data_IF_858928992536
#
_entry.id   IF_858928992536
#
_cell.length_a   1.000
_cell.length_b   1.000
_cell.length_c   1.000
_cell.angle_alpha   90.00
_cell.angle_beta   90.00
_cell.angle_gamma   90.00
#
_symmetry.space_group_name_H-M   'P 1'
#
loop_
_entity.id
_entity.type
_entity.pdbx_description
1 polymer ?
#
# COMPACT_ATOMS: atom_id res chain seq x y z
N UNK A 1 20.64 10.67 -3.06
CA UNK A 1 21.62 9.94 -3.88
C UNK A 1 21.41 8.56 -4.01
N UNK A 2 22.06 7.95 -3.08
CA UNK A 2 22.68 6.65 -2.95
C UNK A 2 20.88 5.43 -3.04
N UNK A 3 20.56 5.80 -2.16
CA UNK A 3 19.08 4.84 -1.87
C UNK A 3 18.73 4.98 -3.64
N UNK A 4 18.86 6.35 -4.55
CA UNK A 4 17.84 6.14 -5.88
C UNK A 4 19.04 5.09 -6.89
N UNK A 5 20.26 4.85 -6.21
CA UNK A 5 21.10 4.19 -7.32
C UNK A 5 20.96 2.73 -6.97
N UNK A 6 20.50 2.43 -5.51
CA UNK A 6 20.84 1.02 -5.08
C UNK A 6 18.90 0.35 -6.04
N UNK A 7 18.43 1.76 -5.90
CA UNK A 7 16.97 1.25 -6.90
C UNK A 7 17.23 0.77 -7.85
N UNK A 8 18.00 1.46 -8.76
CA UNK A 8 18.47 1.45 -10.09
C UNK A 8 19.00 0.13 -10.58
N UNK A 9 20.26 -0.14 -9.46
CA UNK A 9 20.76 -2.19 -9.40
C UNK A 9 19.57 -2.78 -9.10
N UNK A 10 18.44 -2.92 -8.16
CA UNK A 10 17.58 -4.30 -8.22
C UNK A 10 16.46 -3.89 -9.52
N UNK A 11 16.59 -2.30 -10.31
CA UNK A 11 15.68 -3.19 -11.77
C UNK A 11 16.51 -3.42 -12.26
N UNK A 12 17.75 -3.19 -13.04
CA UNK A 12 18.27 -3.93 -13.21
C UNK A 12 18.75 -5.32 -13.45
N UNK A 13 19.27 -5.88 -12.21
CA UNK A 13 19.49 -6.87 -11.75
C UNK A 13 18.30 -7.78 -12.29
N UNK A 14 17.14 -7.72 -12.32
CA UNK A 14 15.42 -8.45 -12.78
C UNK A 14 14.93 -8.29 -14.10
N UNK A 15 15.91 -7.23 -14.98
CA UNK A 15 15.80 -7.15 -16.48
C UNK A 15 14.48 -6.00 -16.67
N UNK A 16 14.07 -4.88 -16.07
CA UNK A 16 13.64 -4.21 -16.01
C UNK A 16 13.90 -3.15 -16.50
N UNK A 17 13.10 -2.52 -17.22
CA UNK A 17 13.65 -1.36 -17.67
C UNK A 17 12.72 -0.02 -17.44
N UNK A 18 13.75 1.12 -17.10
CA UNK A 18 13.51 2.24 -16.05
C UNK A 18 13.57 3.16 -17.60
N UNK A 19 11.58 4.00 -17.52
CA UNK A 19 11.52 4.65 -18.60
C UNK A 19 12.24 5.95 -18.41
N UNK A 20 11.62 6.64 -17.10
CA UNK A 20 11.93 7.84 -16.27
C UNK A 20 11.65 8.20 -14.72
N UNK A 21 11.94 9.05 -14.32
CA UNK A 21 11.77 9.38 -12.85
C UNK A 21 11.54 11.04 -12.97
N UNK A 22 11.03 10.89 -12.12
CA UNK A 22 9.89 12.47 -11.83
C UNK A 22 10.33 12.50 -10.22
N UNK A 23 10.11 13.96 -10.07
CA UNK A 23 9.79 14.14 -8.48
C UNK A 23 8.19 14.88 -8.49
N UNK A 24 8.06 14.17 -7.26
CA UNK A 24 6.44 14.12 -6.91
C UNK A 24 6.67 16.16 -6.53
N UNK A 25 5.71 16.55 -7.56
CA UNK A 25 5.17 18.07 -7.20
C UNK A 25 4.22 18.34 -5.99
N UNK A 26 4.83 18.59 -4.83
CA UNK A 26 4.33 18.77 -3.17
C UNK A 26 4.07 20.43 -2.93
N UNK A 27 3.38 20.66 -2.77
CA UNK A 27 2.82 22.16 -1.71
C UNK A 27 3.50 21.80 -0.69
N UNK A 28 4.41 22.16 0.16
CA UNK A 28 4.94 21.95 1.74
C UNK A 28 4.18 22.94 2.44
N UNK A 29 3.64 24.20 1.97
CA UNK A 29 3.03 24.83 2.54
C UNK A 29 1.37 24.73 3.22
N UNK A 30 1.02 23.73 2.65
CA UNK A 30 -0.19 23.27 2.90
C UNK A 30 -0.56 22.43 3.63
N UNK A 31 0.42 21.87 5.41
CA UNK A 31 0.56 20.94 5.46
C UNK A 31 1.09 21.73 6.84
N UNK A 32 0.56 21.34 7.80
CA UNK A 32 1.24 21.29 9.50
C UNK A 32 2.61 21.38 9.38
N UNK A 33 3.20 22.16 10.78
CA UNK A 33 4.43 22.17 10.58
C UNK A 33 5.24 20.95 11.26
N UNK A 34 4.24 19.95 11.92
CA UNK A 34 4.80 18.69 12.36
C UNK A 34 4.77 17.50 11.15
N UNK A 35 3.55 18.19 10.33
CA UNK A 35 3.87 16.56 8.82
C UNK A 35 5.06 17.43 8.20
N UNK A 36 4.92 18.46 8.07
CA UNK A 36 6.20 19.31 7.15
C UNK A 36 7.63 18.24 7.67
N UNK A 37 7.71 18.42 8.84
CA UNK A 37 9.04 18.43 9.69
C UNK A 37 9.52 16.98 9.52
N UNK A 38 8.32 15.81 9.48
CA UNK A 38 8.55 14.23 9.14
C UNK A 38 8.36 14.10 7.70
N UNK A 39 7.84 14.71 6.31
CA UNK A 39 7.84 14.59 5.07
C UNK A 39 9.13 13.94 4.74
N UNK A 40 8.75 12.90 4.17
CA UNK A 40 9.59 12.28 3.57
C UNK A 40 10.11 12.89 1.80
N UNK A 41 11.25 12.87 1.25
CA UNK A 41 11.10 13.13 0.03
C UNK A 41 10.64 12.48 -1.22
N UNK A 42 9.70 12.57 -1.86
CA UNK A 42 8.67 11.77 -2.46
C UNK A 42 9.16 11.51 -4.02
N UNK A 43 9.55 10.52 -4.60
CA UNK A 43 9.73 10.37 -5.83
C UNK A 43 9.35 9.31 -6.29
N UNK A 44 9.12 9.33 -7.63
CA UNK A 44 8.32 8.38 -8.87
C UNK A 44 9.38 8.18 -9.60
N UNK A 45 8.94 6.43 -10.48
CA UNK A 45 9.89 5.68 -11.12
C UNK A 45 8.85 5.36 -12.60
N UNK A 46 9.14 5.50 -13.86
CA UNK A 46 8.62 4.67 -14.63
C UNK A 46 9.07 3.50 -14.92
N UNK A 47 8.89 2.30 -14.07
CA UNK A 47 8.72 1.11 -15.07
C UNK A 47 8.47 0.43 -15.65
N UNK A 48 8.86 -0.71 -16.65
CA UNK A 48 8.18 -1.78 -17.60
C UNK A 48 9.03 -2.54 -18.02
N UNK A 49 9.14 -3.22 -18.69
CA UNK A 49 9.70 -4.56 -19.58
C UNK A 49 9.97 -3.99 -21.19
N UNK A 50 11.41 -4.61 -21.63
CA UNK A 50 11.46 -4.66 -22.77
C UNK A 50 10.42 -5.08 -23.93
N UNK A 51 9.96 -5.89 -23.52
CA UNK A 51 8.50 -6.84 -24.24
C UNK A 51 7.25 -5.99 -24.13
N UNK A 52 7.17 -5.10 -23.29
CA UNK A 52 5.41 -3.81 -22.78
C UNK A 52 4.78 -5.24 -22.38
N UNK A 53 5.24 -6.16 -21.36
CA UNK A 53 4.32 -6.76 -20.76
C UNK A 53 3.63 -5.62 -19.81
N UNK A 54 1.87 -5.96 -19.40
CA UNK A 54 1.07 -4.70 -18.58
C UNK A 54 0.16 -5.92 -17.73
N UNK A 55 -0.27 -5.24 -16.89
CA UNK A 55 -1.48 -5.38 -16.31
C UNK A 55 -1.04 -6.53 -15.39
N UNK A 56 -1.46 -8.09 -15.02
CA UNK A 56 -0.55 -8.92 -14.22
C UNK A 56 0.33 -8.84 -14.56
N UNK A 57 0.86 -9.43 -15.60
CA UNK A 57 1.84 -9.98 -16.04
C UNK A 57 3.08 -9.35 -15.43
N UNK A 58 2.76 -7.47 -15.50
CA UNK A 58 3.69 -6.48 -15.23
C UNK A 58 3.90 -6.06 -13.73
N UNK A 59 2.49 -6.30 -12.91
CA UNK A 59 2.34 -6.50 -11.86
C UNK A 59 3.47 -7.64 -10.90
N UNK A 60 3.26 -8.45 -11.41
CA UNK A 60 3.52 -9.96 -10.69
C UNK A 60 5.48 -9.45 -11.03
N UNK A 61 6.31 -8.55 -11.91
CA UNK A 61 7.39 -8.58 -12.02
C UNK A 61 7.77 -7.63 -11.04
N UNK A 62 7.00 -6.77 -11.15
CA UNK A 62 6.77 -5.20 -10.28
C UNK A 62 6.78 -5.94 -8.42
N UNK A 63 6.02 -6.58 -8.21
CA UNK A 63 5.73 -7.53 -7.16
C UNK A 63 7.12 -7.92 -6.39
N UNK A 64 7.96 -8.23 -7.64
CA UNK A 64 9.20 -9.06 -7.17
C UNK A 64 10.54 -8.02 -6.59
N UNK A 65 10.39 -6.76 -7.83
CA UNK A 65 10.85 -6.05 -7.52
C UNK A 65 10.90 -5.53 -6.11
N UNK A 66 9.39 -4.99 -5.53
CA UNK A 66 9.24 -4.41 -4.38
C UNK A 66 9.94 -4.99 -3.20
N UNK A 67 9.47 -6.17 -3.49
CA UNK A 67 10.07 -6.86 -2.27
C UNK A 67 11.65 -6.87 -2.42
N UNK A 68 12.50 -6.59 -3.08
CA UNK A 68 13.92 -7.04 -3.27
C UNK A 68 13.92 -5.64 -3.02
N UNK A 69 13.46 -4.75 -3.13
CA UNK A 69 14.36 -3.36 -2.51
C UNK A 69 13.66 -3.02 -1.61
N UNK A 70 12.51 -3.30 -0.72
CA UNK A 70 12.50 -4.00 0.52
C UNK A 70 13.31 -4.23 1.56
N UNK A 71 13.74 -5.29 0.67
CA UNK A 71 14.69 -5.97 1.71
C UNK A 71 15.74 -5.64 1.95
N UNK A 72 16.71 -4.79 0.70
CA UNK A 72 17.79 -4.34 0.67
C UNK A 72 18.11 -2.90 1.03
N UNK A 73 17.08 -2.56 1.41
CA UNK A 73 16.66 -1.06 1.39
C UNK A 73 16.37 -0.55 2.51
N UNK A 74 15.97 -1.45 3.74
CA UNK A 74 15.14 -1.49 4.87
C UNK A 74 15.63 -0.25 5.73
N UNK A 75 14.49 0.55 6.18
CA UNK A 75 14.98 1.38 6.86
C UNK A 75 15.12 2.84 6.16
N UNK A 76 15.93 3.05 4.76
CA UNK A 76 16.09 3.89 3.87
C UNK A 76 14.99 4.55 3.00
N UNK A 77 14.03 3.39 2.72
CA UNK A 77 12.74 3.70 1.67
C UNK A 77 11.69 3.34 2.54
N UNK A 78 10.54 4.01 2.00
CA UNK A 78 9.43 3.13 1.92
C UNK A 78 8.58 3.19 0.64
N UNK A 79 7.95 2.06 0.55
CA UNK A 79 7.76 2.13 -0.89
C UNK A 79 5.93 2.06 -1.35
N UNK A 80 5.54 3.02 -1.20
CA UNK A 80 3.91 3.23 -0.61
C UNK A 80 2.80 2.59 -1.92
N UNK A 81 3.41 2.73 -3.12
CA UNK A 81 2.80 1.77 -4.74
C UNK A 81 3.83 1.13 -5.21
N UNK A 82 3.86 0.14 -6.05
CA UNK A 82 4.51 -0.22 -7.35
C UNK A 82 3.66 -1.24 -8.26
N UNK A 83 2.99 -0.66 -9.29
CA UNK A 83 1.95 -1.71 -9.96
C UNK A 83 1.90 -0.37 -10.98
N UNK A 84 1.44 -1.38 -12.21
CA UNK A 84 1.16 -0.72 -13.35
C UNK A 84 -0.85 -0.04 -13.50
N UNK A 85 -1.33 -0.23 -12.13
CA UNK A 85 -3.18 -0.32 -12.53
C UNK A 85 -2.94 0.37 -10.79
N UNK A 86 -2.30 0.38 -9.72
CA UNK A 86 -2.56 1.09 -8.84
C UNK A 86 -1.49 2.25 -8.25
N UNK A 87 -1.79 3.59 -8.10
CA UNK A 87 -1.22 4.64 -7.25
C UNK A 87 -1.44 5.29 -6.21
N UNK A 88 -0.49 4.91 -5.22
CA UNK A 88 -1.24 5.17 -3.63
C UNK A 88 -0.31 6.93 -3.33
N UNK A 89 -1.28 7.51 -3.15
CA UNK A 89 -1.00 9.09 -2.65
C UNK A 89 -1.32 8.85 -1.02
N UNK A 90 -0.59 9.29 -0.05
CA UNK A 90 -0.69 8.92 1.14
C UNK A 90 0.01 9.95 2.12
N UNK A 91 -0.27 10.07 3.40
CA UNK A 91 0.95 10.69 4.23
C UNK A 91 -0.02 11.51 5.56
N UNK A 92 1.32 11.84 6.50
CA UNK A 92 0.56 12.14 8.06
C UNK A 92 0.01 13.50 7.17
N UNK A 93 -0.96 13.60 6.43
CA UNK A 93 -2.03 14.82 5.73
C UNK A 93 -3.68 14.91 6.56
N UNK A 94 -4.45 15.48 6.69
CA UNK A 94 -5.42 15.95 6.74
C UNK A 94 -6.36 15.72 5.47
N UNK A 95 -7.81 15.61 5.33
CA UNK A 95 -8.18 15.46 3.85
C UNK A 95 -8.01 16.51 3.05
N UNK A 96 -8.61 17.67 3.27
CA UNK A 96 -8.23 18.53 2.66
C UNK A 96 -7.14 19.30 2.28
N UNK A 97 -6.18 18.68 3.25
CA UNK A 97 -4.53 19.06 2.50
C UNK A 97 -3.78 18.01 1.22
N UNK A 98 -5.29 16.80 1.55
CA UNK A 98 -4.57 15.95 0.14
C UNK A 98 -3.99 16.46 -0.86
N UNK A 99 -4.93 17.25 -1.76
CA UNK A 99 -5.34 17.54 -2.79
C UNK A 99 -5.06 18.95 -3.11
N UNK A 100 -4.53 19.38 -1.85
CA UNK A 100 -3.37 20.54 -1.78
C UNK A 100 -2.31 20.43 -1.38
N UNK A 101 -1.75 19.37 -0.84
CA UNK A 101 0.01 18.98 -1.02
C UNK A 101 0.46 18.00 -2.06
N UNK A 102 -0.27 17.54 -2.83
CA UNK A 102 -0.02 16.59 -3.74
C UNK A 102 -0.72 17.32 -4.97
N UNK A 103 -0.26 18.43 -5.61
CA UNK A 103 -0.70 19.10 -6.66
C UNK A 103 -0.88 18.16 -7.83
N UNK A 104 -0.34 16.95 -8.25
CA UNK A 104 -0.79 16.13 -9.43
C UNK A 104 -2.37 15.83 -8.77
N UNK A 105 -3.00 15.64 -7.80
CA UNK A 105 -4.46 15.84 -7.95
C UNK A 105 -5.35 16.63 -8.11
N UNK A 106 -4.64 17.81 -8.61
CA UNK A 106 -5.84 19.00 -8.73
C UNK A 106 -5.59 18.94 -10.56
N UNK A 107 -4.47 17.77 -11.13
CA UNK A 107 -4.29 18.03 -12.45
C UNK A 107 -5.52 17.61 -13.48
N UNK A 108 -6.19 17.95 -14.24
CA UNK A 108 -7.40 17.03 -15.32
C UNK A 108 -6.92 16.22 -15.70
N UNK A 109 -5.86 15.46 -15.91
CA UNK A 109 -5.11 14.35 -16.25
C UNK A 109 -5.26 13.46 -15.47
N UNK A 110 -5.42 14.13 -13.96
CA UNK A 110 -5.19 12.44 -13.09
C UNK A 110 -6.80 12.26 -12.82
N UNK A 111 -7.02 11.32 -13.91
CA UNK A 111 -8.32 10.26 -14.07
C UNK A 111 -8.41 9.07 -13.24
N UNK A 112 -9.15 8.33 -13.21
CA UNK A 112 -9.62 7.18 -12.55
C UNK A 112 -11.12 6.56 -12.43
N UNK A 113 -10.73 5.31 -12.66
CA UNK A 113 -12.08 4.56 -13.29
C UNK A 113 -12.56 4.72 -11.21
N UNK A 114 -11.64 4.48 -10.59
CA UNK A 114 -12.14 3.90 -9.08
C UNK A 114 -10.98 5.00 -8.29
N UNK A 115 -11.71 5.43 -6.54
CA UNK A 115 -10.75 5.96 -5.92
C UNK A 115 -10.90 5.28 -4.27
N UNK A 116 -9.95 4.90 -3.93
CA UNK A 116 -10.24 5.01 -2.38
C UNK A 116 -9.59 5.48 -1.38
N UNK A 117 -10.54 5.70 -0.71
CA UNK A 117 -10.15 6.94 0.33
C UNK A 117 -10.06 6.34 1.84
N UNK A 118 -9.27 6.71 2.70
CA UNK A 118 -9.37 6.57 4.05
C UNK A 118 -8.34 7.68 5.00
N UNK A 119 -9.34 8.47 6.28
CA UNK A 119 -8.73 8.75 7.48
C UNK A 119 -8.68 7.71 8.76
N UNK A 120 -7.45 7.60 8.88
CA UNK A 120 -7.01 6.77 9.96
C UNK A 120 -7.00 7.69 11.59
N UNK A 121 -7.53 7.19 12.09
CA UNK A 121 -7.20 7.62 13.75
C UNK A 121 -6.20 6.78 14.44
N UNK A 122 -5.20 7.47 14.66
CA UNK A 122 -4.33 6.34 15.38
C UNK A 122 -4.34 6.56 16.89
N UNK A 123 -4.37 5.73 17.95
CA UNK A 123 -4.15 5.81 19.02
C UNK A 123 -2.57 5.34 19.69
N UNK A 124 -1.82 5.89 18.39
CA UNK A 124 -0.42 5.87 18.34
C UNK A 124 -0.13 7.23 18.90
N UNK A 125 1.01 7.95 19.80
CA UNK A 125 1.53 8.84 20.17
C UNK A 125 2.67 9.59 19.46
N UNK A 126 3.27 9.23 18.26
CA UNK A 126 3.87 9.42 17.11
C UNK A 126 3.33 9.20 15.87
N UNK A 127 2.94 10.35 14.96
CA UNK A 127 2.59 9.88 13.94
C UNK A 127 3.59 9.78 12.88
N UNK A 128 3.46 9.18 11.77
CA UNK A 128 4.56 8.38 10.37
C UNK A 128 3.53 8.84 9.22
N UNK A 129 4.58 8.83 8.42
CA UNK A 129 4.37 8.63 6.76
C UNK A 129 3.77 7.64 6.26
N UNK A 130 4.43 6.84 6.45
CA UNK A 130 4.25 5.25 5.86
C UNK A 130 3.23 4.39 6.15
N UNK A 131 2.64 4.99 7.85
CA UNK A 131 1.52 4.06 8.36
C UNK A 131 0.43 4.75 8.15
N UNK A 132 0.35 5.94 7.05
CA UNK A 132 -0.68 6.52 6.60
C UNK A 132 -1.52 5.44 5.75
N UNK A 133 -3.07 5.31 5.73
CA UNK A 133 -3.75 4.05 4.85
C UNK A 133 -3.64 5.00 3.27
N UNK A 134 -4.04 4.39 2.33
CA UNK A 134 -4.15 3.19 1.76
C UNK A 134 -3.05 2.31 2.16
N UNK A 135 -2.96 1.15 2.04
CA UNK A 135 -1.75 0.57 1.71
C UNK A 135 -2.53 -0.11 0.16
N UNK A 136 -1.22 -1.75 0.04
CA UNK A 136 -1.42 -1.48 -1.93
C UNK A 136 -2.65 -2.25 -2.26
N UNK A 137 -3.56 -2.98 -1.68
CA UNK A 137 -4.62 -3.64 -1.67
C UNK A 137 -5.61 -3.12 -0.86
N UNK A 138 -5.47 -2.60 0.25
CA UNK A 138 -6.62 -2.33 1.14
C UNK A 138 -6.82 -1.03 2.17
N UNK A 139 -7.91 -0.46 2.17
CA UNK A 139 -7.97 0.39 3.43
C UNK A 139 -9.29 -0.50 4.86
N UNK A 140 -8.50 -0.17 5.69
CA UNK A 140 -8.92 -1.05 6.91
C UNK A 140 -9.11 -0.02 8.33
N UNK A 141 -10.23 -0.03 8.43
CA UNK A 141 -11.24 0.55 9.53
C UNK A 141 -11.23 -0.59 10.71
N UNK A 142 -10.11 -0.36 11.59
CA UNK A 142 -10.42 -1.17 12.93
C UNK A 142 -9.13 -1.95 13.57
N UNK A 143 -9.09 -3.01 14.05
CA UNK A 143 -8.23 -3.82 14.83
C UNK A 143 -8.39 -5.10 14.72
N UNK A 144 -7.12 -5.50 14.31
CA UNK A 144 -6.99 -7.03 14.35
C UNK A 144 -6.06 -7.56 15.19
N UNK A 145 -6.99 -7.79 16.05
CA UNK A 145 -6.45 -8.41 17.64
C UNK A 145 -5.60 -9.66 17.25
N UNK A 146 -5.65 -10.81 16.63
CA UNK A 146 -5.16 -11.79 16.40
C UNK A 146 -3.78 -11.79 15.67
N UNK A 147 -3.58 -10.67 15.05
CA UNK A 147 -2.49 -10.56 14.26
C UNK A 147 -1.27 -11.34 14.70
N UNK A 148 -0.85 -11.10 15.98
CA UNK A 148 0.52 -12.32 16.39
C UNK A 148 0.44 -13.29 15.98
N UNK A 149 -0.86 -14.13 16.38
CA UNK A 149 -1.06 -15.48 16.00
C UNK A 149 -1.06 -15.77 14.39
N UNK A 150 -1.73 -15.22 13.59
CA UNK A 150 -1.87 -15.38 12.33
C UNK A 150 0.01 -15.16 11.81
N UNK A 151 0.15 -13.91 12.05
CA UNK A 151 2.02 -14.04 11.93
C UNK A 151 2.72 -15.35 11.89
N UNK A 152 2.21 -15.55 12.60
CA UNK A 152 2.94 -16.78 12.49
C UNK A 152 2.95 -18.32 12.16
N UNK A 153 1.53 -18.29 12.30
CA UNK A 153 0.89 -19.28 11.12
C UNK A 153 0.71 -19.21 9.94
N UNK A 154 1.06 -17.85 9.64
CA UNK A 154 1.25 -17.45 8.00
C UNK A 154 2.96 -18.01 7.60
N UNK A 155 3.84 -17.54 8.57
CA UNK A 155 5.43 -17.59 8.27
C UNK A 155 5.50 -19.36 8.17
N UNK A 156 4.75 -20.63 9.07
CA UNK A 156 4.83 -21.41 9.04
C UNK A 156 4.71 -22.23 7.71
N UNK A 157 3.09 -21.59 6.73
CA UNK A 157 2.74 -22.08 5.82
C UNK A 157 3.59 -21.12 4.85
N UNK A 158 3.88 -20.13 4.30
CA UNK A 158 3.85 -19.49 3.14
C UNK A 158 5.54 -19.98 2.53
N UNK A 159 6.62 -20.65 2.96
CA UNK A 159 7.41 -21.11 2.78
C UNK A 159 7.14 -22.59 1.76
N UNK A 160 5.72 -23.14 2.30
CA UNK A 160 5.86 -24.02 1.51
C UNK A 160 4.98 -23.99 -0.11
N UNK A 161 4.48 -22.55 -0.03
CA UNK A 161 3.67 -21.93 -1.39
C UNK A 161 4.81 -21.12 -1.87
N UNK A 162 5.89 -20.48 -1.99
CA UNK A 162 6.94 -19.56 -2.47
C UNK A 162 8.09 -20.51 -2.47
N UNK A 163 8.04 -21.46 -1.62
CA UNK A 163 9.71 -22.70 -1.54
C UNK A 163 10.82 -21.62 -1.10
N UNK A 164 10.17 -20.45 -0.50
CA UNK A 164 11.32 -19.60 0.13
C UNK A 164 11.71 -18.74 -0.67
N UNK A 165 11.32 -18.79 -1.98
CA UNK A 165 12.06 -17.23 -3.20
C UNK A 165 12.23 -16.13 -2.91
N UNK A 166 10.92 -15.73 -1.83
CA UNK A 166 11.20 -14.46 -1.60
C UNK A 166 11.48 -14.01 -0.03
N UNK A 167 12.33 -13.24 0.07
CA UNK A 167 13.29 -12.64 1.39
C UNK A 167 12.66 -12.82 2.84
N UNK A 168 11.09 -11.57 2.70
CA UNK A 168 10.64 -11.32 3.54
C UNK A 168 9.13 -11.01 3.28
N UNK A 169 7.88 -11.62 3.71
CA UNK A 169 6.93 -11.46 3.01
C UNK A 169 5.76 -10.21 3.90
N UNK A 170 5.98 -10.62 5.30
CA UNK A 170 5.54 -9.50 6.11
C UNK A 170 6.77 -8.84 6.92
N UNK A 171 6.47 -7.28 7.10
CA UNK A 171 7.07 -6.91 7.96
C UNK A 171 6.58 -6.75 9.17
N UNK A 172 7.34 -7.44 10.48
CA UNK A 172 7.08 -8.02 11.47
C UNK A 172 6.36 -6.29 12.50
N UNK A 173 7.14 -5.01 12.01
CA UNK A 173 7.08 -4.02 13.07
C UNK A 173 5.94 -3.07 12.26
N UNK A 174 5.42 -3.38 10.61
CA UNK A 174 4.16 -2.79 10.28
C UNK A 174 2.82 -2.73 11.32
N UNK A 175 2.22 -2.12 11.14
CA UNK A 175 0.56 -2.21 11.64
C UNK A 175 -0.31 -3.20 10.92
N UNK A 176 -1.03 -3.35 12.62
CA UNK A 176 -1.63 -5.16 11.55
C UNK A 176 -2.54 -5.06 10.26
N UNK A 177 -3.20 -3.93 9.55
CA UNK A 177 -3.33 -3.41 8.69
C UNK A 177 -2.74 -3.76 7.68
N UNK A 178 -1.28 -3.61 7.54
CA UNK A 178 -0.26 -3.48 6.52
C UNK A 178 0.25 -4.94 6.58
N UNK A 179 0.30 -5.67 7.84
CA UNK A 179 0.46 -7.16 7.69
C UNK A 179 -0.39 -7.77 7.32
N UNK A 180 -1.91 -7.68 7.30
CA UNK A 180 -2.98 -8.11 6.34
C UNK A 180 -2.97 -7.41 4.83
N UNK A 181 -2.15 -6.16 4.63
CA UNK A 181 -2.02 -5.95 2.92
C UNK A 181 -1.33 -6.90 2.72
N UNK A 182 0.31 -7.41 3.21
CA UNK A 182 1.01 -8.03 2.70
C UNK A 182 0.45 -9.71 2.48
N UNK A 183 -0.09 -9.98 3.16
CA UNK A 183 -0.45 -11.71 3.36
C UNK A 183 -1.18 -11.54 2.23
N UNK A 184 -2.49 -10.50 1.59
CA UNK A 184 -3.52 -10.32 0.62
C UNK A 184 -2.85 -10.34 -0.59
N UNK A 185 -1.68 -9.17 -0.90
CA UNK A 185 -0.47 -9.25 -2.19
C UNK A 185 -0.18 -10.77 -2.41
N UNK A 186 0.56 -11.20 -1.24
CA UNK A 186 0.83 -12.43 -1.39
C UNK A 186 0.69 -13.65 -1.76
N UNK A 187 -0.83 -13.37 -1.73
CA UNK A 187 -1.89 -14.53 -2.39
C UNK A 187 -1.95 -14.00 -3.57
N UNK A 188 -2.65 -12.99 -3.89
CA UNK A 188 -3.06 -12.85 -5.26
C UNK A 188 -2.10 -12.55 -6.29
N UNK A 189 -0.40 -12.70 -5.66
CA UNK A 189 0.47 -12.69 -6.47
C UNK A 189 0.73 -14.49 -6.68
N UNK A 190 0.46 -15.31 -5.92
CA UNK A 190 0.21 -16.46 -6.08
C UNK A 190 -1.10 -16.81 -6.76
N UNK A 191 -1.74 -16.04 -7.72
CA UNK A 191 -2.66 -16.22 -8.36
C UNK A 191 -4.44 -16.93 -7.66
N UNK A 192 -4.41 -16.23 -6.57
CA UNK A 192 -5.43 -16.18 -5.89
C UNK A 192 -6.35 -15.01 -6.43
N UNK A 193 -7.73 -15.41 -6.81
CA UNK A 193 -8.47 -14.17 -7.14
C UNK A 193 -8.57 -13.19 -5.56
N UNK A 194 -8.59 -11.88 -5.98
CA UNK A 194 -9.30 -11.02 -4.74
C UNK A 194 -9.90 -11.41 -4.30
N UNK A 195 -11.35 -11.97 -4.54
CA UNK A 195 -12.67 -12.43 -3.93
C UNK A 195 -12.13 -13.55 -2.81
N UNK A 196 -11.74 -14.51 -3.52
CA UNK A 196 -10.97 -15.77 -2.83
C UNK A 196 -10.17 -15.19 -1.46
N UNK A 197 -9.21 -14.55 -2.19
CA UNK A 197 -7.96 -14.39 -1.14
C UNK A 197 -8.61 -13.62 0.15
N UNK A 198 -9.34 -12.55 0.07
CA UNK A 198 -10.27 -12.53 0.91
C UNK A 198 -11.03 -13.05 2.09
N UNK A 199 -12.36 -14.00 1.58
CA UNK A 199 -12.32 -15.15 1.99
C UNK A 199 -11.69 -16.11 2.15
N UNK A 200 -10.58 -16.47 2.47
CA UNK A 200 -9.35 -17.06 3.17
C UNK A 200 -8.98 -16.70 4.43
N UNK A 201 -8.92 -15.30 4.27
CA UNK A 201 -8.28 -14.12 4.78
C UNK A 201 -9.34 -13.94 6.35
N UNK A 202 -10.49 -13.48 6.06
CA UNK A 202 -11.76 -12.85 6.66
C UNK A 202 -13.08 -14.10 6.47
N UNK A 203 -12.79 -15.25 6.59
CA UNK A 203 -14.03 -16.10 6.73
C UNK A 203 -15.03 -15.91 7.43
N UNK A 204 -16.57 -15.77 7.20
CA UNK A 204 -17.81 -15.85 7.59
C UNK A 204 -17.90 -16.58 7.84
N UNK A 205 -18.44 -16.33 9.78
CA UNK A 205 -18.77 -17.01 10.59
C UNK A 205 -19.94 -18.03 10.52
N UNK A 206 -19.33 -19.59 10.84
CA UNK A 206 -20.28 -20.39 10.34
C UNK A 206 -20.53 -20.89 9.17
N UNK A 207 -19.74 -20.52 8.12
CA UNK A 207 -19.40 -21.04 7.36
C UNK A 207 -18.29 -21.16 6.84
N UNK A 208 -17.62 -22.76 7.51
CA UNK A 208 -16.30 -23.09 7.38
C UNK A 208 -16.71 -23.86 6.25
N UNK A 209 -16.73 -22.95 4.89
CA UNK A 209 -16.55 -24.32 3.79
C UNK A 209 -15.64 -25.25 3.78
N UNK A 210 -16.06 -26.49 3.50
CA UNK A 210 -15.16 -27.76 3.75
C UNK A 210 -14.38 -27.96 2.79
N UNK A 211 -13.69 -26.80 1.60
CA UNK A 211 -13.57 -27.35 0.63
C UNK A 211 -12.05 -26.42 0.14
N UNK A 212 -11.58 -24.82 0.70
CA UNK A 212 -10.55 -24.17 0.94
C UNK A 212 -9.72 -25.02 2.56
N UNK A 213 -8.34 -25.78 1.67
CA UNK A 213 -7.36 -25.65 2.81
C UNK A 213 -7.58 -24.90 3.43
N UNK A 214 -7.87 -24.36 4.76
CA UNK A 214 -7.42 -23.20 6.26
C UNK A 214 -6.21 -22.70 6.13
N UNK A 215 -5.28 -22.49 4.90
CA UNK A 215 -4.09 -22.31 5.06
C UNK A 215 -3.90 -20.78 5.94
N UNK A 216 -4.85 -19.68 6.03
CA UNK A 216 -4.29 -18.58 5.83
C UNK A 216 -5.90 -17.82 7.08
N UNK A 217 -6.79 -18.50 7.88
CA UNK A 217 -7.95 -17.92 8.57
C UNK A 217 -7.37 -17.02 9.53
N UNK A 218 -7.67 -15.79 9.35
CA UNK A 218 -7.46 -14.86 10.44
C UNK A 218 -8.86 -14.46 11.02
N UNK A 219 -8.70 -15.51 12.54
CA UNK A 219 -9.66 -15.54 13.35
C UNK A 219 -9.80 -13.92 13.96
N UNK A 220 -10.78 -13.82 13.51
CA UNK A 220 -11.46 -12.11 14.15
C UNK A 220 -12.22 -12.76 15.28
N UNK A 221 -11.01 -12.46 16.71
CA UNK A 221 -11.93 -13.08 17.57
C UNK A 221 -12.88 -11.70 18.51
N UNK A 222 -13.71 -11.47 18.27
CA UNK A 222 -15.11 -10.69 18.79
C UNK A 222 -15.61 -11.54 19.34
N UNK A 223 -16.16 -11.14 20.42
CA UNK A 223 -17.13 -12.05 21.37
C UNK A 223 -18.84 -12.02 20.14
N UNK A 224 -19.23 -12.49 20.12
CA UNK A 224 -20.56 -12.82 19.45
C UNK A 224 -21.64 -11.82 19.67
N UNK A 225 -21.31 -11.38 21.28
CA UNK A 225 -22.47 -10.07 21.46
C UNK A 225 -21.84 -8.93 21.21
N UNK A 226 -20.81 -8.67 20.88
CA UNK A 226 -20.25 -7.34 20.25
C UNK A 226 -20.84 -6.98 18.36
N UNK A 227 -21.13 -7.83 18.02
CA UNK A 227 -22.03 -8.51 16.34
C UNK A 227 -23.09 -8.01 16.38
N UNK A 228 -24.18 -7.96 17.26
CA UNK A 228 -25.46 -7.82 17.67
C UNK A 228 -25.49 -6.22 17.67
N UNK A 229 -24.62 -5.62 18.59
CA UNK A 229 -24.94 -4.19 18.56
C UNK A 229 -24.38 -3.07 17.70
N UNK A 230 -23.61 -3.49 16.81
CA UNK A 230 -23.15 -2.30 15.60
C UNK A 230 -23.69 -3.15 14.40
N UNK A 231 -24.69 -4.43 14.15
CA UNK A 231 -25.19 -4.69 12.98
C UNK A 231 -26.52 -3.97 12.56
N UNK A 232 -25.74 -3.09 12.18
CA UNK A 232 -26.00 -1.78 11.25
C UNK A 232 -25.50 -2.08 9.68
N UNK A 233 -26.18 -2.89 8.76
CA UNK A 233 -25.78 -3.30 7.62
C UNK A 233 -24.22 -2.69 7.19
N UNK A 234 -24.05 -3.74 7.09
CA UNK A 234 -22.60 -3.48 6.13
C UNK A 234 -22.72 -3.81 4.85
N UNK A 235 -22.75 -2.35 4.36
CA UNK A 235 -22.47 -2.45 2.81
C UNK A 235 -21.04 -2.69 2.52
N UNK A 236 -20.37 -3.40 1.78
CA UNK A 236 -19.59 -3.01 0.37
C UNK A 236 -19.31 -1.32 0.26
N UNK A 237 -19.21 -0.45 1.12
CA UNK A 237 -19.64 1.01 1.05
C UNK A 237 -18.50 1.60 -0.23
N UNK A 238 -19.09 1.37 -1.56
CA UNK A 238 -18.62 2.39 -2.01
C UNK A 238 -19.38 4.07 -1.90
N UNK A 239 -18.77 4.71 -1.38
CA UNK A 239 -19.09 6.58 -0.64
C UNK A 239 -20.70 6.06 -0.57
N UNK A 240 -20.66 6.93 1.42
CA UNK A 240 -21.69 7.52 1.50
C UNK A 240 -21.08 8.57 2.86
N UNK A 241 -21.63 9.63 2.44
CA UNK A 241 -20.99 11.09 3.22
C UNK A 241 -22.05 11.24 4.45
N UNK A 242 -21.49 11.35 5.81
CA UNK A 242 -22.19 11.53 6.84
C UNK A 242 -21.81 12.85 7.25
N UNK A 243 -22.56 13.57 7.18
CA UNK A 243 -22.66 15.34 7.51
C UNK A 243 -22.16 15.55 9.05
N UNK A 244 -21.07 15.81 9.26
CA UNK A 244 -20.18 16.40 10.22
C UNK A 244 -18.69 16.20 10.02
N UNK A 245 -17.79 16.88 9.39
CA UNK A 245 -16.83 16.95 8.57
C UNK A 245 -15.64 16.03 9.23
N UNK A 246 -15.30 15.25 8.29
CA UNK A 246 -14.72 14.47 8.73
C UNK A 246 -13.75 13.92 7.24
N UNK A 247 -12.48 13.70 7.07
CA UNK A 247 -11.13 13.91 6.29
C UNK A 247 -11.26 13.03 4.95
N UNK A 248 -11.40 12.99 3.99
CA UNK A 248 -10.83 12.26 2.64
C UNK A 248 -9.51 12.29 2.30
N UNK A 249 -9.00 11.03 2.04
CA UNK A 249 -8.19 11.34 1.40
C UNK A 249 -7.60 10.30 -0.20
N UNK A 250 -7.08 11.10 -1.09
CA UNK A 250 -7.66 9.82 -2.81
C UNK A 250 -6.22 8.92 -2.57
N UNK A 251 -6.90 7.69 -3.22
CA UNK A 251 -5.89 6.44 -4.42
C UNK A 251 -6.77 7.17 -5.78
N UNK A 252 -5.97 7.05 -6.83
CA UNK A 252 -6.38 6.64 -8.09
C UNK A 252 -5.48 5.92 -8.72
N UNK A 253 -6.25 4.76 -9.31
CA UNK A 253 -5.70 4.27 -10.13
C UNK A 253 -5.63 4.22 -11.49
N UNK A 254 -4.05 4.99 -12.10
CA UNK A 254 -3.89 5.93 -13.22
C UNK A 254 -3.45 4.78 -14.29
N UNK A 255 -3.55 4.76 -15.58
CA UNK A 255 -3.43 3.59 -16.78
C UNK A 255 -1.83 2.98 -16.61
N UNK A 256 -0.89 3.76 -16.38
CA UNK A 256 0.44 4.21 -16.44
C UNK A 256 1.33 3.83 -15.13
N UNK A 257 2.29 2.85 -15.24
CA UNK A 257 3.41 2.18 -14.04
C UNK A 257 3.68 3.79 -13.20
N UNK A 258 3.35 3.93 -11.93
CA UNK A 258 3.88 5.17 -11.25
C UNK A 258 4.53 4.31 -9.93
N UNK A 259 5.36 4.29 -9.81
CA UNK A 259 5.94 4.19 -8.37
C UNK A 259 5.88 5.29 -7.34
N UNK A 260 5.55 4.53 -5.98
CA UNK A 260 5.57 6.11 -5.61
C UNK A 260 6.24 5.66 -4.37
N UNK A 261 6.98 6.11 -4.64
CA UNK A 261 8.93 5.83 -3.07
C UNK A 261 8.60 7.66 -2.45
N UNK A 262 8.67 6.93 -0.87
CA UNK A 262 8.88 7.62 0.53
C UNK A 262 10.17 8.08 0.75
N UNK A 263 10.87 8.33 0.80
CA UNK A 263 12.42 8.86 1.28
C UNK A 263 12.71 9.28 2.29
N UNK A 264 13.21 8.52 3.57
CA UNK A 264 12.84 8.94 4.80
C UNK A 264 14.28 10.34 5.71
N UNK A 265 14.89 10.64 4.39
CA UNK A 265 15.98 11.81 4.98
C UNK A 265 16.06 13.14 3.82
N UNK A 266 16.08 13.95 4.50
CA UNK A 266 16.58 15.60 3.67
C UNK A 266 17.18 15.22 3.04
N UNK A 267 16.79 15.99 1.57
CA UNK A 267 17.82 16.03 0.66
C UNK A 267 17.40 17.71 -0.04
N UNK A 268 18.82 18.50 0.48
CA UNK A 268 18.94 20.15 -0.20
C UNK A 268 20.03 19.59 -1.37
N UNK A 269 19.31 19.83 -2.68
CA UNK A 269 19.95 20.43 -4.02
C UNK A 269 18.60 20.32 -5.23
N UNK A 270 17.78 21.29 -5.34
CA UNK A 270 17.26 21.66 -6.33
C UNK A 270 18.16 21.10 -7.40
N UNK A 271 17.64 20.27 -8.65
CA UNK A 271 18.23 20.14 -10.08
C UNK A 271 16.71 20.46 -11.36
N UNK A 272 17.42 21.21 -11.78
CA UNK A 272 16.37 21.50 -12.91
C UNK A 272 15.32 20.32 -13.50
N UNK A 273 14.01 20.78 -13.62
CA UNK A 273 13.02 19.77 -13.76
C UNK A 273 13.02 20.11 -15.49
N UNK A 274 13.06 19.08 -16.12
CA UNK A 274 12.70 18.92 -17.67
C UNK A 274 11.21 18.72 -17.57
N UNK A 275 10.32 19.60 -18.50
CA UNK A 275 8.83 19.60 -18.91
C UNK A 275 8.08 18.50 -19.21
N UNK A 276 7.64 17.59 -18.65
CA UNK A 276 6.28 16.92 -19.70
C UNK A 276 5.15 17.19 -19.94
#
# INVERSE_FOLDING_TARGET
>A
MVAIGKIKACIAARNLRLYGERDVPVDENEISALARSKAPYMYQMFIGTANQDAGAALDSKLYLLRKAIEAKLTDEIYVASLSSQTLVYKGMLRAKEVSAFYTDLQDERFVSALALVHSRYSTNTFPSWERAHPNRMIVHNGEINTIRGNMSWFNAKAKRLDGGKLPQIIDPEGSDSAIFDNVLEFLTYHGFSLPHAVMMMVPELGKVTVNYPNIFAISMNLPAEQWNRGMGRWHLVSAMANKSEPFWIATVCVPHVTISLMTTRSYSHRRSVLPI
#
